data_IF_923237783684
#
_entry.id   IF_923237783684
#
_cell.length_a   1.000
_cell.length_b   1.000
_cell.length_c   1.000
_cell.angle_alpha   90.00
_cell.angle_beta   90.00
_cell.angle_gamma   90.00
#
_symmetry.space_group_name_H-M   'P 1'
#
loop_
_entity.id
_entity.type
_entity.pdbx_description
1 polymer ?
#
# COMPACT_ATOMS: atom_id res chain seq x y z
N UNK A 1 -18.78 -11.51 -6.17
CA UNK A 1 -18.83 -10.67 -6.74
C UNK A 1 -18.90 -9.09 -6.37
N UNK A 2 -19.96 -9.04 -5.38
CA UNK A 2 -20.24 -7.71 -4.66
C UNK A 2 -19.03 -7.11 -3.85
N UNK A 3 -18.47 -8.04 -2.56
CA UNK A 3 -17.60 -7.48 -1.83
C UNK A 3 -16.38 -7.54 -2.34
N UNK A 4 -16.50 -8.34 -3.19
CA UNK A 4 -14.51 -8.07 -3.67
C UNK A 4 -14.27 -6.74 -4.00
N UNK A 5 -15.64 -6.08 -5.59
CA UNK A 5 -15.51 -4.46 -5.21
C UNK A 5 -15.42 -3.51 -4.10
N UNK A 6 -15.89 -4.36 -3.06
CA UNK A 6 -16.33 -2.90 -1.76
C UNK A 6 -14.84 -3.21 -1.09
N UNK A 7 -14.09 -4.48 -1.09
CA UNK A 7 -12.64 -4.29 -0.52
C UNK A 7 -11.61 -3.69 -1.62
N UNK A 8 -11.88 -3.47 -2.99
CA UNK A 8 -11.33 -3.04 -4.30
C UNK A 8 -11.29 -1.22 -3.99
N UNK A 9 -12.35 -0.92 -3.61
CA UNK A 9 -12.65 0.30 -3.73
C UNK A 9 -12.03 1.20 -1.98
N UNK A 10 -12.51 0.13 -1.18
CA UNK A 10 -11.42 0.14 0.19
C UNK A 10 -10.24 0.45 -0.01
N UNK A 11 -9.36 -0.18 -0.27
CA UNK A 11 -7.88 -0.65 -1.03
C UNK A 11 -6.95 0.96 -1.70
N UNK A 12 -7.90 0.96 -2.96
CA UNK A 12 -7.78 2.11 -3.49
C UNK A 12 -7.85 3.48 -2.82
N UNK A 13 -9.24 3.50 -2.04
CA UNK A 13 -9.43 4.73 -0.79
C UNK A 13 -8.48 4.88 0.12
N UNK A 14 -7.70 3.96 0.63
CA UNK A 14 -7.07 4.07 2.15
C UNK A 14 -5.44 4.44 1.09
N UNK A 15 -5.22 3.48 0.30
CA UNK A 15 -3.77 4.17 -0.93
C UNK A 15 -4.11 5.13 -1.57
N UNK A 16 -4.81 6.14 -1.68
CA UNK A 16 -5.35 7.22 -2.00
C UNK A 16 -5.36 8.66 -0.68
N UNK A 17 -5.18 8.35 0.15
CA UNK A 17 -5.38 8.37 1.20
C UNK A 17 -3.98 9.11 1.63
N UNK A 18 -3.75 8.01 1.63
CA UNK A 18 -1.79 7.85 1.91
C UNK A 18 -0.95 8.37 1.23
N UNK A 19 -0.72 7.87 -0.33
CA UNK A 19 -0.69 8.70 -1.41
C UNK A 19 -0.72 10.55 -1.37
N UNK A 20 -1.60 10.87 -0.78
CA UNK A 20 -2.32 12.46 -0.70
C UNK A 20 -1.33 12.72 0.32
N UNK A 21 -1.05 12.33 2.05
CA UNK A 21 -1.11 12.42 2.40
C UNK A 21 0.71 12.69 2.65
N UNK A 22 1.37 11.93 1.92
CA UNK A 22 3.22 11.66 1.75
C UNK A 22 3.31 12.71 0.75
N UNK A 23 3.07 13.70 0.14
CA UNK A 23 2.93 14.29 -0.96
C UNK A 23 2.60 16.13 -0.56
N UNK A 24 1.68 16.29 0.40
CA UNK A 24 1.64 17.33 0.96
C UNK A 24 2.65 17.28 2.18
N UNK A 25 3.33 16.68 2.47
CA UNK A 25 4.23 16.80 3.54
C UNK A 25 5.41 17.09 2.41
N UNK A 26 5.82 17.09 1.46
CA UNK A 26 6.85 17.00 0.52
C UNK A 26 6.45 18.47 0.16
N UNK A 27 5.84 18.99 0.13
CA UNK A 27 5.32 21.08 -0.55
C UNK A 27 6.03 21.71 0.48
N UNK A 28 6.52 21.52 2.14
CA UNK A 28 6.91 22.49 2.99
C UNK A 28 8.20 22.82 3.18
N UNK A 29 8.81 23.53 1.48
CA UNK A 29 9.97 24.32 1.52
C UNK A 29 9.63 25.17 0.47
N UNK A 30 8.50 25.58 0.18
CA UNK A 30 8.07 26.90 -1.01
C UNK A 30 8.00 27.87 -0.09
N UNK A 31 8.66 28.69 0.10
CA UNK A 31 8.14 30.20 0.58
C UNK A 31 7.61 31.16 -0.46
N UNK A 32 6.17 31.50 0.22
CA UNK A 32 5.07 32.37 -1.04
C UNK A 32 5.78 33.45 -1.64
N UNK A 33 7.37 33.50 -1.41
CA UNK A 33 7.59 35.17 -2.39
C UNK A 33 8.26 34.82 -3.71
N UNK A 34 8.32 34.15 -4.17
CA UNK A 34 9.07 33.66 -5.50
C UNK A 34 7.98 33.63 -6.65
N UNK A 35 7.74 34.59 -7.43
CA UNK A 35 7.47 34.60 -8.53
C UNK A 35 7.48 33.06 -9.54
N UNK A 36 7.06 32.28 -10.04
CA UNK A 36 7.31 32.03 -11.40
C UNK A 36 5.85 30.62 -11.35
N UNK A 37 4.65 31.53 -12.80
CA UNK A 37 3.85 30.22 -12.82
C UNK A 37 4.19 29.05 -13.81
N UNK A 38 5.14 29.36 -14.39
CA UNK A 38 5.27 28.23 -15.17
C UNK A 38 6.37 26.81 -14.59
N UNK A 39 6.90 27.44 -13.34
CA UNK A 39 7.92 26.45 -12.65
C UNK A 39 6.63 25.56 -11.61
N UNK A 40 5.73 26.83 -11.48
CA UNK A 40 5.05 26.07 -10.22
C UNK A 40 3.99 24.86 -10.95
N UNK A 41 3.28 24.74 -12.37
CA UNK A 41 3.09 23.78 -13.13
C UNK A 41 4.09 22.70 -13.57
N UNK A 42 5.01 23.30 -13.38
CA UNK A 42 6.49 22.09 -13.95
C UNK A 42 6.13 21.58 -12.32
N UNK A 43 6.54 21.77 -11.55
CA UNK A 43 6.57 20.83 -10.23
C UNK A 43 5.20 20.25 -9.85
N UNK A 44 4.18 20.83 -9.86
CA UNK A 44 2.72 20.32 -10.21
C UNK A 44 2.80 18.90 -11.31
N UNK A 45 3.13 18.52 -11.75
CA UNK A 45 3.27 17.70 -13.14
C UNK A 45 3.97 16.93 -12.97
N UNK A 46 5.33 17.33 -12.20
CA UNK A 46 6.31 16.10 -11.46
C UNK A 46 5.61 15.87 -10.25
N UNK A 47 4.75 16.67 -9.41
CA UNK A 47 4.30 16.41 -7.98
C UNK A 47 3.00 15.45 -8.72
N UNK A 48 2.42 14.96 -9.72
CA UNK A 48 0.94 14.23 -10.41
C UNK A 48 1.98 13.12 -10.81
N UNK A 49 3.07 12.74 -11.51
CA UNK A 49 4.05 11.59 -11.86
C UNK A 49 4.62 11.53 -10.71
N UNK A 50 5.25 11.91 -9.74
CA UNK A 50 5.50 11.18 -8.14
C UNK A 50 4.46 10.56 -7.74
N UNK A 51 3.16 11.26 -7.32
CA UNK A 51 2.13 10.39 -6.69
C UNK A 51 1.64 9.07 -7.66
N UNK A 52 1.43 9.47 -9.17
CA UNK A 52 1.03 8.25 -10.16
C UNK A 52 1.85 6.91 -9.42
N UNK A 53 3.23 7.12 -9.68
CA UNK A 53 4.46 6.26 -9.55
C UNK A 53 4.81 5.71 -7.97
N UNK A 54 4.38 6.48 -7.13
CA UNK A 54 4.05 5.98 -5.63
C UNK A 54 2.71 5.27 -5.06
N UNK A 55 1.49 5.76 -5.57
CA UNK A 55 0.25 4.91 -5.97
C UNK A 55 0.66 3.58 -6.78
N UNK A 56 0.75 3.82 -7.96
CA UNK A 56 1.37 2.52 -8.16
C UNK A 56 2.34 1.32 -7.54
N UNK A 57 3.30 1.85 -6.96
CA UNK A 57 4.15 1.04 -6.06
C UNK A 57 3.50 0.45 -4.94
N UNK A 58 2.86 1.29 -3.90
CA UNK A 58 1.68 1.23 -2.84
C UNK A 58 0.57 0.12 -3.33
N UNK A 59 0.23 -0.24 -4.85
CA UNK A 59 -1.11 -0.21 -4.72
C UNK A 59 -0.56 -1.76 -5.94
N UNK A 60 0.65 -2.02 -6.02
CA UNK A 60 0.57 -3.18 -6.68
C UNK A 60 1.19 -4.35 -5.79
N UNK A 61 1.40 -4.63 -4.75
CA UNK A 61 1.49 -5.72 -4.11
C UNK A 61 -0.15 -6.07 -3.54
N UNK A 62 -1.04 -5.04 -2.95
CA UNK A 62 -2.18 -5.03 -2.75
C UNK A 62 -3.03 -5.55 -4.19
N UNK A 63 -2.67 -4.88 -5.36
CA UNK A 63 -3.86 -5.79 -6.19
C UNK A 63 -3.08 -7.17 -6.83
N UNK A 64 -2.59 -7.27 -6.59
CA UNK A 64 -1.41 -8.74 -6.63
C UNK A 64 -2.11 -9.69 -5.78
N UNK A 65 -2.29 -9.52 -4.17
CA UNK A 65 -3.14 -9.93 -3.66
C UNK A 65 -4.19 -10.36 -3.73
N UNK A 66 -5.10 -9.06 -4.17
CA UNK A 66 -6.81 -9.00 -3.82
C UNK A 66 -7.08 -9.87 -5.65
N UNK A 67 -6.39 -9.87 -6.55
CA UNK A 67 -6.62 -10.97 -6.90
C UNK A 67 -6.39 -12.27 -7.12
N UNK A 68 -5.51 -12.56 -6.18
CA UNK A 68 -4.85 -13.87 -6.33
C UNK A 68 -6.27 -14.54 -5.19
N UNK A 69 -5.95 -13.71 -4.07
CA UNK A 69 -7.61 -13.72 -3.24
C UNK A 69 -8.95 -14.19 -3.78
N UNK A 70 -9.33 -13.04 -4.61
CA UNK A 70 -10.36 -13.45 -5.22
C UNK A 70 -10.65 -14.72 -6.02
N UNK A 71 -9.60 -15.23 -6.58
CA UNK A 71 -9.17 -16.46 -7.55
C UNK A 71 -9.28 -17.76 -7.09
N UNK A 72 -8.68 -17.46 -5.80
CA UNK A 72 -8.28 -18.95 -4.53
C UNK A 72 -9.90 -18.75 -4.30
N UNK A 73 -10.44 -17.65 -3.56
CA UNK A 73 -11.84 -18.15 -3.26
C UNK A 73 -13.28 -18.21 -4.14
N UNK A 74 -12.82 -18.29 -5.59
CA UNK A 74 -13.38 -19.18 -6.61
C UNK A 74 -13.00 -20.49 -6.87
N UNK A 75 -12.30 -20.94 -6.03
CA UNK A 75 -11.79 -22.52 -6.37
C UNK A 75 -10.88 -22.67 -6.79
N UNK A 76 -9.73 -21.87 -7.38
CA UNK A 76 -8.54 -22.43 -7.93
C UNK A 76 -7.62 -22.34 -6.71
N UNK A 77 -6.30 -23.00 -7.55
CA UNK A 77 -5.74 -23.63 -6.77
C UNK A 77 -4.29 -22.31 -6.14
N UNK A 78 -3.98 -22.25 -4.44
CA UNK A 78 -3.39 -21.22 -3.81
C UNK A 78 -1.97 -21.55 -4.61
N UNK A 79 -1.58 -22.70 -4.36
CA UNK A 79 0.24 -22.76 -4.84
C UNK A 79 0.26 -22.15 -6.31
N UNK A 80 -1.16 -22.53 -7.36
CA UNK A 80 -1.35 -21.70 -8.57
C UNK A 80 -0.83 -20.39 -8.43
N UNK A 81 -1.64 -19.87 -7.99
CA UNK A 81 -2.01 -18.37 -8.17
C UNK A 81 -0.41 -17.75 -7.41
N UNK A 82 -0.29 -18.40 -6.58
CA UNK A 82 1.29 -17.83 -6.16
C UNK A 82 2.31 -17.87 -6.97
N UNK A 83 2.26 -19.19 -7.93
CA UNK A 83 3.45 -19.30 -8.36
C UNK A 83 3.41 -18.21 -10.06
N UNK A 84 2.06 -17.74 -10.15
CA UNK A 84 1.35 -16.76 -11.23
C UNK A 84 2.08 -15.25 -10.80
N UNK A 85 2.10 -15.06 -9.31
CA UNK A 85 2.47 -14.12 -9.20
C UNK A 85 4.09 -14.02 -9.09
N UNK A 86 4.86 -15.09 -8.76
CA UNK A 86 6.37 -14.98 -8.78
C UNK A 86 6.20 -15.28 -10.00
N UNK A 87 5.79 -15.19 -11.51
CA UNK A 87 6.63 -15.61 -12.61
C UNK A 87 6.95 -14.34 -13.45
N UNK A 88 5.57 -13.29 -12.90
CA UNK A 88 4.85 -12.10 -13.47
C UNK A 88 5.88 -11.00 -12.85
N UNK A 89 6.29 -11.01 -11.38
CA UNK A 89 7.22 -10.41 -10.42
C UNK A 89 8.42 -10.89 -11.09
N UNK A 90 9.12 -12.46 -11.59
CA UNK A 90 10.35 -12.53 -12.53
C UNK A 90 10.57 -11.80 -13.64
N UNK A 91 9.39 -11.59 -14.09
CA UNK A 91 9.24 -10.88 -15.73
C UNK A 91 9.60 -9.61 -15.46
N UNK A 92 9.04 -8.79 -14.66
CA UNK A 92 9.41 -7.58 -13.98
C UNK A 92 11.24 -7.28 -13.75
N UNK A 93 11.63 -8.22 -12.76
CA UNK A 93 13.03 -8.01 -12.87
C UNK A 93 13.70 -8.56 -14.21
N UNK A 94 13.63 -9.58 -14.61
CA UNK A 94 14.03 -10.26 -15.98
C UNK A 94 14.35 -8.29 -16.76
N UNK A 95 12.99 -7.86 -17.20
CA UNK A 95 12.95 -6.96 -17.60
C UNK A 95 13.39 -5.19 -17.30
N UNK A 96 14.00 -5.17 -15.66
CA UNK A 96 14.31 -4.24 -15.35
C UNK A 96 16.28 -4.38 -15.65
N UNK A 97 16.75 -2.25 -16.62
CA UNK A 97 17.77 -2.84 -17.23
C UNK A 97 18.89 -1.95 -16.17
N UNK A 98 17.87 -1.13 -14.85
CA UNK A 98 18.67 0.14 -14.86
C UNK A 98 18.75 -0.55 -12.75
N UNK A 99 18.59 -1.29 -12.66
CA UNK A 99 19.05 -2.26 -11.03
C UNK A 99 18.29 -1.76 -10.27
N UNK A 100 17.06 -0.70 -10.16
CA UNK A 100 16.37 0.04 -9.56
C UNK A 100 15.29 -1.59 -8.93
N UNK A 101 15.03 -2.20 -9.28
CA UNK A 101 14.24 -3.23 -8.87
C UNK A 101 15.07 -4.61 -8.91
N UNK A 102 15.45 -4.81 -7.66
CA UNK A 102 15.98 -6.36 -7.38
C UNK A 102 15.95 -7.30 -6.45
N UNK A 103 15.98 -8.46 -6.77
CA UNK A 103 15.28 -10.07 -6.09
C UNK A 103 15.49 -9.73 -4.48
N UNK A 104 16.54 -8.86 -3.67
CA UNK A 104 15.72 -8.37 -2.90
C UNK A 104 14.34 -7.47 -2.17
N UNK A 105 14.36 -6.95 -3.53
CA UNK A 105 12.74 -6.05 -3.17
C UNK A 105 11.70 -6.58 -3.55
N UNK A 106 11.55 -7.71 -4.88
CA UNK A 106 11.13 -9.04 -5.28
C UNK A 106 10.12 -9.51 -4.02
N UNK A 107 11.39 -10.41 -3.07
CA UNK A 107 11.32 -11.36 -2.21
C UNK A 107 10.29 -11.06 -1.24
N UNK A 108 10.99 -9.30 -0.62
CA UNK A 108 10.07 -8.87 0.21
C UNK A 108 8.36 -8.77 -0.16
N UNK A 109 8.39 -8.08 -1.25
CA UNK A 109 7.40 -7.99 -2.34
C UNK A 109 6.21 -9.24 -2.04
N UNK A 110 7.09 -10.34 -2.28
CA UNK A 110 6.08 -11.72 -2.46
C UNK A 110 5.96 -12.34 -1.12
N UNK A 111 6.41 -11.41 0.04
CA UNK A 111 5.77 -11.82 1.45
C UNK A 111 5.04 -10.76 1.84
N UNK A 112 4.94 -9.65 1.34
CA UNK A 112 3.84 -8.65 1.42
C UNK A 112 2.35 -9.13 0.78
N UNK A 113 2.56 -9.89 -0.20
CA UNK A 113 1.40 -10.30 -1.12
C UNK A 113 1.01 -11.11 -0.90
N UNK A 114 1.45 -12.67 0.01
CA UNK A 114 1.17 -13.42 0.26
C UNK A 114 0.13 -13.16 1.86
N UNK A 115 0.90 -12.22 2.54
CA UNK A 115 0.21 -11.76 3.88
C UNK A 115 -0.90 -11.16 3.48
N UNK A 116 -1.34 -10.28 2.32
CA UNK A 116 -2.34 -9.48 2.14
C UNK A 116 -3.08 -10.54 1.60
N UNK A 117 -3.27 -11.25 0.73
CA UNK A 117 -3.88 -12.81 0.19
C UNK A 117 -4.26 -13.52 1.49
N UNK A 118 -3.92 -13.81 2.22
CA UNK A 118 -4.46 -14.67 3.30
C UNK A 118 -5.37 -13.52 4.41
N UNK A 119 -4.98 -12.22 4.21
CA UNK A 119 -5.90 -11.37 5.01
C UNK A 119 -7.54 -11.22 3.82
N UNK A 120 -6.92 -11.09 2.46
CA UNK A 120 -8.30 -11.03 1.68
C UNK A 120 -9.11 -11.91 1.47
N UNK A 121 -8.59 -13.40 1.53
CA UNK A 121 -9.37 -14.46 1.72
C UNK A 121 -10.22 -14.90 2.90
N UNK A 122 -9.97 -14.08 4.30
CA UNK A 122 -10.16 -14.14 5.60
C UNK A 122 -11.84 -13.31 5.12
N UNK A 123 -11.06 -11.70 4.80
CA UNK A 123 -12.45 -10.75 4.38
C UNK A 123 -13.35 -11.64 3.28
N UNK A 124 -13.12 -11.82 2.19
CA UNK A 124 -13.54 -12.85 1.25
C UNK A 124 -14.70 -13.57 1.66
N UNK A 125 -14.19 -14.86 2.49
CA UNK A 125 -14.74 -15.42 3.32
C UNK A 125 -16.03 -15.23 4.16
N UNK A 126 -16.30 -13.84 4.61
CA UNK A 126 -16.96 -13.37 5.42
C UNK A 126 -18.03 -13.30 4.96
N UNK A 127 -19.38 -13.69 5.46
CA UNK A 127 -20.95 -13.68 4.81
C UNK A 127 -21.28 -12.26 5.19
N UNK A 128 -20.34 -11.11 4.54
CA UNK A 128 -20.80 -9.68 5.30
C UNK A 128 -20.81 -9.18 3.23
N UNK A 129 -22.09 -8.15 3.79
CA UNK A 129 -23.17 -7.13 2.62
C UNK A 129 -21.73 -6.29 2.16
N UNK A 130 -20.35 -5.93 2.96
CA UNK A 130 -19.59 -5.20 3.19
C UNK A 130 -18.57 -4.43 3.70
N UNK A 131 -17.40 -4.59 3.31
CA UNK A 131 -16.09 -4.32 3.60
C UNK A 131 -15.90 -3.95 5.14
N UNK A 132 -16.45 -2.56 5.44
CA UNK A 132 -16.36 -2.45 6.92
C UNK A 132 -16.81 -3.05 7.78
N UNK A 133 -18.12 -4.09 7.27
CA UNK A 133 -18.66 -4.84 8.12
C UNK A 133 -18.10 -6.80 8.28
N UNK A 134 -17.17 -6.85 7.29
CA UNK A 134 -15.97 -7.91 7.23
C UNK A 134 -15.11 -7.52 8.04
N UNK A 135 -14.92 -6.68 8.32
CA UNK A 135 -13.50 -6.25 9.01
C UNK A 135 -14.01 -6.58 10.19
N UNK A 136 -14.93 -5.76 10.69
CA UNK A 136 -15.61 -5.73 11.99
C UNK A 136 -15.68 -7.08 12.38
N UNK A 137 -16.62 -7.94 11.31
CA UNK A 137 -16.78 -9.83 11.79
C UNK A 137 -15.70 -10.27 11.99
N UNK A 138 -14.09 -9.91 11.33
CA UNK A 138 -12.88 -10.62 11.54
C UNK A 138 -12.20 -9.69 12.77
N UNK A 139 -12.31 -8.82 12.99
CA UNK A 139 -11.56 -7.82 14.04
C UNK A 139 -12.83 -7.79 15.35
N UNK A 140 -12.87 -8.29 15.51
CA UNK A 140 -14.20 -7.80 17.27
C UNK A 140 -13.59 -6.92 17.66
N UNK A 141 -12.43 -6.46 18.00
CA UNK A 141 -12.02 -4.81 18.68
C UNK A 141 -10.90 -4.24 17.85
N UNK A 142 -11.17 -3.16 17.90
CA UNK A 142 -10.18 -2.06 17.68
C UNK A 142 -8.73 -2.68 17.57
N UNK A 143 -8.55 -3.06 18.85
CA UNK A 143 -7.16 -3.22 19.44
C UNK A 143 -6.51 -4.89 18.43
N UNK A 144 -7.45 -5.78 18.16
CA UNK A 144 -7.19 -6.41 17.56
C UNK A 144 -7.05 -6.05 15.96
N UNK A 145 -7.87 -5.17 15.29
CA UNK A 145 -7.33 -4.69 14.19
C UNK A 145 -6.13 -3.73 13.94
N UNK A 146 -5.80 -2.75 15.35
CA UNK A 146 -4.68 -2.16 15.18
C UNK A 146 -3.60 -3.19 14.73
N UNK A 147 -3.43 -4.66 16.03
CA UNK A 147 -2.26 -5.60 16.46
C UNK A 147 -2.29 -6.35 14.44
N UNK A 148 -3.07 -6.52 13.54
CA UNK A 148 -2.88 -6.35 12.14
C UNK A 148 -2.36 -5.42 11.91
N UNK A 149 -2.85 -4.31 12.01
CA UNK A 149 -2.22 -3.02 11.08
C UNK A 149 -0.94 -2.68 11.34
N UNK A 150 -0.43 -2.85 12.56
CA UNK A 150 1.31 -2.91 13.06
C UNK A 150 1.86 -4.20 12.28
N UNK A 151 1.21 -4.86 11.93
CA UNK A 151 1.89 -6.46 11.24
C UNK A 151 1.89 -5.78 9.53
N UNK A 152 0.75 -5.52 9.43
CA UNK A 152 0.92 -4.81 7.64
C UNK A 152 2.10 -3.86 7.84
N UNK A 153 1.87 -3.16 8.32
CA UNK A 153 2.85 -1.95 8.37
C UNK A 153 4.70 -2.53 8.79
N UNK A 154 4.71 -3.56 9.46
CA UNK A 154 6.12 -4.22 9.36
C UNK A 154 6.44 -4.43 8.06
N UNK A 155 5.35 -5.71 7.39
CA UNK A 155 5.63 -6.00 6.09
C UNK A 155 5.97 -5.09 5.38
N UNK A 156 5.33 -3.58 5.40
CA UNK A 156 5.34 -2.75 4.13
C UNK A 156 7.36 -2.52 4.21
N UNK A 157 7.45 -1.86 5.24
CA UNK A 157 8.04 -1.37 5.83
C UNK A 157 9.10 -2.02 5.37
N UNK A 158 9.44 -3.12 5.34
CA UNK A 158 10.44 -4.35 5.11
C UNK A 158 10.85 -4.03 3.44
N UNK A 159 9.40 -4.06 2.83
CA UNK A 159 9.80 -3.58 1.35
C UNK A 159 10.39 -2.32 0.81
N UNK A 160 9.83 -1.64 1.84
CA UNK A 160 10.46 -0.01 1.54
C UNK A 160 11.86 0.23 1.88
N UNK A 161 12.14 -0.72 3.43
CA UNK A 161 13.80 -0.63 3.48
C UNK A 161 14.70 -1.84 2.52
N UNK A 162 14.06 -2.41 1.66
CA UNK A 162 14.86 -3.18 0.74
C UNK A 162 15.15 -2.34 -0.33
N UNK A 163 13.87 -1.61 -1.16
CA UNK A 163 14.13 -0.22 -1.79
C UNK A 163 15.04 0.65 -1.51
N UNK A 164 14.88 1.39 -0.60
CA UNK A 164 15.84 2.37 0.25
C UNK A 164 17.14 1.83 0.03
N UNK A 165 17.88 0.57 0.15
CA UNK A 165 19.06 -0.06 0.23
C UNK A 165 19.48 -0.13 -0.88
N UNK A 166 18.48 0.02 -1.69
CA UNK A 166 19.43 -0.32 -3.51
C UNK A 166 18.88 0.97 -4.32
N UNK A 167 18.47 2.12 -3.83
CA UNK A 167 18.50 3.29 -4.14
C UNK A 167 20.01 3.89 -4.70
N UNK A 168 20.06 4.41 -5.65
CA UNK A 168 21.73 4.84 -6.34
C UNK A 168 21.64 6.43 -6.04
N UNK A 169 20.03 7.29 -5.74
CA UNK A 169 20.31 8.58 -5.90
C UNK A 169 19.73 8.81 -4.22
N UNK A 170 20.45 10.04 -3.66
CA UNK A 170 20.18 10.77 -2.56
C UNK A 170 20.74 10.11 -1.64
N UNK A 171 20.83 10.85 0.04
CA UNK A 171 21.76 10.98 0.70
C UNK A 171 21.09 9.47 1.36
N UNK A 172 22.09 8.78 2.56
CA UNK A 172 21.39 8.04 3.41
C UNK A 172 20.35 8.64 4.48
N UNK A 173 20.92 9.83 4.68
CA UNK A 173 19.84 11.06 5.56
C UNK A 173 18.78 11.08 4.75
N UNK A 174 18.24 11.77 3.72
CA UNK A 174 17.00 12.15 2.84
C UNK A 174 16.42 10.71 2.81
N UNK A 175 16.75 9.57 2.32
CA UNK A 175 16.06 8.42 2.29
C UNK A 175 15.85 7.91 3.65
N UNK A 176 16.52 8.22 4.46
CA UNK A 176 15.39 7.83 5.90
C UNK A 176 14.23 8.62 6.34
N UNK A 177 14.70 10.15 5.84
CA UNK A 177 14.02 11.11 6.49
C UNK A 177 12.76 10.53 6.33
N UNK A 178 12.51 10.65 4.24
CA UNK A 178 11.29 10.28 3.68
C UNK A 178 10.73 8.64 4.29
N UNK A 179 11.56 7.88 4.71
CA UNK A 179 10.88 6.69 5.00
C UNK A 179 9.89 6.55 6.48
N UNK A 180 10.88 7.69 7.01
CA UNK A 180 10.24 8.03 8.81
C UNK A 180 8.83 8.79 8.73
N UNK A 181 8.69 9.80 7.46
CA UNK A 181 7.41 10.90 6.71
C UNK A 181 6.59 9.55 6.14
N UNK A 182 6.55 8.37 5.59
CA UNK A 182 6.42 7.52 5.11
C UNK A 182 5.43 6.45 6.22
N UNK A 183 6.17 6.31 7.07
CA UNK A 183 5.42 5.41 7.95
C UNK A 183 4.38 6.50 9.04
N UNK A 184 5.13 7.74 9.20
CA UNK A 184 4.37 8.38 9.94
C UNK A 184 2.70 8.43 9.09
N UNK A 185 2.74 9.00 8.23
CA UNK A 185 1.71 9.31 7.39
C UNK A 185 0.72 7.90 6.97
N UNK A 186 1.06 6.74 7.09
CA UNK A 186 0.77 5.62 6.89
C UNK A 186 -0.03 5.32 8.16
N UNK A 187 0.92 5.61 9.43
CA UNK A 187 0.26 5.12 10.34
C UNK A 187 -0.95 6.43 11.13
N UNK A 188 -0.84 7.28 10.58
CA UNK A 188 -1.98 8.75 11.07
C UNK A 188 -3.00 8.26 10.51
N UNK A 189 -2.96 7.84 9.52
CA UNK A 189 -4.16 7.05 8.24
C UNK A 189 -5.17 6.26 8.50
N UNK A 190 -4.48 5.31 9.29
CA UNK A 190 -4.89 3.87 9.65
C UNK A 190 -4.83 4.42 10.74
N UNK A 191 -4.55 4.82 11.75
CA UNK A 191 -5.53 5.11 13.48
C UNK A 191 -6.51 5.54 13.26
N UNK A 192 -6.83 6.88 12.24
CA UNK A 192 -7.59 7.57 11.76
C UNK A 192 -8.98 6.62 11.46
N UNK A 193 -8.63 5.93 10.30
CA UNK A 193 -9.17 4.92 9.79
C UNK A 193 -10.00 3.77 10.87
N UNK A 194 -9.11 3.27 11.51
CA UNK A 194 -9.35 2.21 12.43
C UNK A 194 -10.79 2.98 13.88
N UNK A 195 -10.35 4.49 14.17
CA UNK A 195 -10.74 5.00 15.07
C UNK A 195 -12.58 5.42 14.40
N UNK A 196 -12.51 5.51 13.22
CA UNK A 196 -13.75 6.06 11.82
C UNK A 196 -14.76 4.33 12.31
N UNK A 197 -14.31 3.36 12.57
CA UNK A 197 -14.37 2.25 11.81
C UNK A 197 -14.91 1.58 13.14
N UNK A 198 -14.33 1.62 14.37
CA UNK A 198 -15.19 1.38 15.57
C UNK A 198 -15.12 2.53 16.72
N UNK A 199 -15.72 3.45 16.77
CA UNK A 199 -15.97 4.98 17.10
C UNK A 199 -17.42 4.48 17.04
N UNK A 200 -18.16 3.98 18.50
CA UNK A 200 -19.16 4.24 18.75
C UNK A 200 -20.49 5.16 17.73
N UNK A 201 -20.87 4.74 16.80
CA UNK A 201 -22.53 5.85 16.72
C UNK A 201 -22.96 5.80 18.02
N UNK A 202 -22.99 6.77 18.75
CA UNK A 202 -23.84 7.44 19.48
C UNK A 202 -25.09 7.35 19.03
N UNK A 203 -25.70 5.79 19.82
CA UNK A 203 -27.37 5.71 19.63
C UNK A 203 -28.11 6.86 20.31
#
# INVERSE_FOLDING_TARGET
>A
MKLDNAIKKYEIRQTRQIAAALIEIEKSKFNWRIIVFPFGIYDFIRYTIRLRVLRKNLFFTRKFALAASSNIHQGKERAWEIRQIEIKTREILDKEKKGFYTDKIRNKQLKEIEFLVDYHLDLLSSNQPGCKDAIKARYTSKGSYLTFLNSLQKVEEEVIQAALTTMRKGTKKERRLWFDKVRAATKKIRMEEADKLYSKTRS
#
